data_IF_976910327932
#
_entry.id   IF_976910327932
#
_cell.length_a   1.000
_cell.length_b   1.000
_cell.length_c   1.000
_cell.angle_alpha   90.00
_cell.angle_beta   90.00
_cell.angle_gamma   90.00
#
_symmetry.space_group_name_H-M   'P 1'
#
loop_
_entity.id
_entity.type
_entity.pdbx_description
1 polymer ?
#
# COMPACT_ATOMS: atom_id res chain seq x y z
N UNK A 1 2.11 -10.99 -5.36
CA UNK A 1 0.45 -11.68 -5.89
C UNK A 1 -0.59 -10.56 -4.51
N UNK A 2 -0.33 -10.44 -3.39
CA UNK A 2 -0.90 -9.80 -2.41
C UNK A 2 -1.09 -8.35 -2.66
N UNK A 3 0.10 -7.17 -2.67
CA UNK A 3 0.03 -6.24 -3.16
C UNK A 3 -1.31 -5.81 -4.40
N UNK A 4 -0.70 -6.22 -5.23
CA UNK A 4 -1.18 -5.76 -6.44
C UNK A 4 -1.94 -6.47 -6.41
N UNK A 5 -2.14 -7.70 -6.82
CA UNK A 5 -3.54 -9.15 -6.79
C UNK A 5 -4.43 -8.57 -5.92
N UNK A 6 -3.90 -8.37 -4.64
CA UNK A 6 -5.09 -7.89 -3.50
C UNK A 6 -5.84 -6.66 -3.97
N UNK A 7 -5.23 -5.52 -4.42
CA UNK A 7 -6.32 -4.43 -4.81
C UNK A 7 -7.21 -4.71 -6.12
N UNK A 8 -6.42 -5.95 -6.84
CA UNK A 8 -7.53 -6.13 -8.39
C UNK A 8 -8.68 -6.82 -7.67
N UNK A 9 -8.13 -7.73 -6.50
CA UNK A 9 -9.43 -8.36 -5.95
C UNK A 9 -10.44 -7.90 -5.40
N UNK A 10 -10.10 -6.59 -4.41
CA UNK A 10 -10.63 -6.00 -3.64
C UNK A 10 -11.61 -5.36 -4.51
N UNK A 11 -11.06 -4.40 -5.60
CA UNK A 11 -12.14 -4.09 -6.85
C UNK A 11 -13.05 -5.24 -7.53
N UNK A 12 -12.36 -6.15 -7.71
CA UNK A 12 -12.94 -7.16 -8.75
C UNK A 12 -14.11 -7.82 -8.28
N UNK A 13 -13.63 -8.53 -6.75
CA UNK A 13 -14.25 -9.18 -6.03
C UNK A 13 -15.02 -9.25 -5.17
N UNK A 14 -14.32 -8.46 -3.91
CA UNK A 14 -14.77 -7.99 -3.21
C UNK A 14 -16.01 -6.66 -2.76
N UNK A 15 -15.79 -5.62 -3.62
CA UNK A 15 -16.64 -5.09 -3.75
C UNK A 15 -17.99 -5.08 -4.21
N UNK A 16 -18.12 -5.88 -5.08
CA UNK A 16 -19.09 -6.28 -5.74
C UNK A 16 -19.88 -7.47 -5.21
N UNK A 17 -19.04 -8.76 -4.27
CA UNK A 17 -19.89 -9.39 -2.70
C UNK A 17 -20.40 -9.00 -2.03
N UNK A 18 -19.80 -7.53 -1.94
CA UNK A 18 -20.25 -6.60 -0.64
C UNK A 18 -21.69 -6.11 -0.88
N UNK A 19 -21.92 -5.88 -2.11
CA UNK A 19 -23.58 -5.50 -2.58
C UNK A 19 -24.29 -6.65 -2.50
N UNK A 20 -24.15 -7.54 -2.23
CA UNK A 20 -25.30 -8.71 -1.94
C UNK A 20 -25.91 -8.67 -0.78
N UNK A 21 -27.33 -9.02 -0.93
CA UNK A 21 -28.27 -8.42 0.18
C UNK A 21 -27.77 -9.44 1.59
N UNK A 22 -27.16 -9.98 1.28
CA UNK A 22 -26.95 -11.05 3.04
C UNK A 22 -25.86 -9.75 3.48
N UNK A 23 -24.95 -9.26 2.62
CA UNK A 23 -23.81 -8.48 3.03
C UNK A 23 -24.10 -6.98 3.37
N UNK A 24 -25.18 -6.50 2.63
CA UNK A 24 -25.34 -5.37 2.29
C UNK A 24 -25.90 -4.88 3.61
N UNK A 25 -26.53 -4.85 5.05
CA UNK A 25 -26.63 -4.91 6.26
C UNK A 25 -25.42 -4.34 7.21
N UNK A 26 -24.57 -5.41 6.79
CA UNK A 26 -23.03 -5.13 7.48
C UNK A 26 -22.07 -4.87 6.90
N UNK A 27 -22.12 -4.38 5.96
CA UNK A 27 -20.59 -4.36 5.19
C UNK A 27 -19.67 -3.18 5.23
N UNK A 28 -20.06 -2.11 6.58
CA UNK A 28 -19.00 -1.68 6.95
C UNK A 28 -18.12 -2.67 7.95
N UNK A 29 -18.77 -3.63 8.60
CA UNK A 29 -17.66 -5.08 9.54
C UNK A 29 -17.37 -5.55 9.07
N UNK A 30 -18.09 -5.89 7.75
CA UNK A 30 -17.31 -7.11 6.35
C UNK A 30 -16.15 -6.42 6.14
N UNK A 31 -16.20 -5.39 5.54
CA UNK A 31 -14.80 -4.46 5.09
C UNK A 31 -13.79 -4.37 6.08
N UNK A 32 -14.26 -3.80 7.07
CA UNK A 32 -13.58 -3.64 8.38
C UNK A 32 -12.64 -5.33 8.74
N UNK A 33 -13.53 -6.21 9.42
CA UNK A 33 -12.66 -7.54 9.19
C UNK A 33 -11.65 -8.04 8.08
N UNK A 34 -12.28 -8.03 6.58
CA UNK A 34 -10.93 -8.04 6.08
C UNK A 34 -9.92 -7.30 5.77
N UNK A 35 -10.08 -5.91 5.87
CA UNK A 35 -9.19 -4.73 5.77
C UNK A 35 -7.97 -5.40 6.51
N UNK A 36 -8.44 -5.27 7.77
CA UNK A 36 -7.69 -5.37 8.73
C UNK A 36 -6.73 -6.31 9.32
N UNK A 37 -7.04 -7.79 8.50
CA UNK A 37 -6.37 -8.70 8.36
C UNK A 37 -5.49 -9.06 7.07
N UNK A 38 -6.00 -8.17 6.36
CA UNK A 38 -5.74 -8.00 4.97
C UNK A 38 -4.13 -7.10 5.19
N UNK A 39 -4.37 -6.02 5.73
CA UNK A 39 -3.10 -5.06 6.18
C UNK A 39 -2.23 -5.39 6.86
N UNK A 40 -3.07 -6.80 8.43
CA UNK A 40 -1.48 -7.15 8.66
C UNK A 40 -0.51 -8.05 8.13
N UNK A 41 -1.47 -8.67 6.90
CA UNK A 41 -0.55 -9.58 6.29
C UNK A 41 0.48 -8.53 5.31
N UNK A 42 0.30 -7.70 4.56
CA UNK A 42 0.80 -6.55 3.73
C UNK A 42 1.81 -5.82 4.84
N UNK A 43 1.89 -6.00 5.77
CA UNK A 43 2.61 -4.84 6.60
C UNK A 43 3.76 -6.39 6.95
N UNK A 44 3.66 -7.32 6.82
CA UNK A 44 4.49 -8.42 6.85
C UNK A 44 4.96 -8.85 5.86
N UNK A 45 4.29 -8.73 4.90
CA UNK A 45 5.16 -8.63 3.49
C UNK A 45 6.26 -7.52 3.42
N UNK A 46 5.74 -6.26 3.71
CA UNK A 46 6.31 -5.04 3.45
C UNK A 46 8.03 -5.14 3.94
N UNK A 47 7.65 -6.14 5.27
CA UNK A 47 8.91 -6.00 6.35
C UNK A 47 9.99 -7.17 5.43
N UNK A 48 9.31 -8.72 4.50
CA UNK A 48 9.98 -9.08 4.29
C UNK A 48 10.96 -8.74 2.52
N UNK A 49 9.60 -7.64 2.05
CA UNK A 49 9.99 -7.04 0.63
C UNK A 49 11.34 -5.71 1.27
N UNK A 50 11.57 -5.20 2.63
CA UNK A 50 12.70 -4.75 2.95
C UNK A 50 13.56 -5.16 3.15
N UNK A 51 13.61 -6.23 3.96
CA UNK A 51 15.23 -7.73 4.04
C UNK A 51 15.18 -7.89 2.82
N UNK A 52 14.76 -8.39 2.02
CA UNK A 52 15.04 -8.86 0.66
C UNK A 52 15.29 -7.98 -0.19
N UNK A 53 15.03 -6.77 0.03
CA UNK A 53 16.07 -5.85 -0.72
C UNK A 53 17.08 -5.28 -0.62
N UNK A 54 17.20 -5.30 1.23
CA UNK A 54 18.57 -5.31 1.79
C UNK A 54 19.86 -6.51 1.29
N UNK A 55 18.98 -7.40 1.44
CA UNK A 55 19.67 -8.78 1.17
C UNK A 55 20.18 -9.16 -0.07
N UNK A 56 19.85 -8.29 -1.38
CA UNK A 56 19.82 -8.30 -2.95
C UNK A 56 20.83 -7.40 -3.31
N UNK A 57 20.98 -6.43 -2.47
CA UNK A 57 21.86 -5.45 -2.82
C UNK A 57 23.23 -5.75 -1.93
N UNK A 58 23.42 -6.17 -0.60
CA UNK A 58 24.42 -7.16 -0.34
C UNK A 58 25.13 -7.97 -1.24
N UNK A 59 24.27 -8.94 -1.32
CA UNK A 59 24.63 -9.83 -2.64
C UNK A 59 25.26 -9.46 -3.85
N UNK A 60 24.89 -8.19 -4.37
CA UNK A 60 25.97 -7.47 -5.38
C UNK A 60 26.88 -6.77 -4.85
N UNK A 61 27.44 -7.00 -3.87
CA UNK A 61 28.46 -6.21 -3.92
C UNK A 61 28.65 -4.51 -3.20
N UNK A 62 27.53 -4.37 -2.81
CA UNK A 62 26.95 -3.13 -1.96
C UNK A 62 27.61 -2.99 -0.80
N UNK A 63 28.14 -2.52 0.00
CA UNK A 63 28.65 -2.64 1.17
C UNK A 63 27.47 -1.58 1.77
N UNK A 64 27.17 -1.93 2.85
CA UNK A 64 25.96 -1.25 3.65
C UNK A 64 26.48 -0.05 3.88
N UNK A 65 27.46 0.58 4.37
CA UNK A 65 28.41 1.53 4.39
C UNK A 65 27.99 2.84 3.24
N UNK A 66 27.84 2.42 2.33
CA UNK A 66 27.66 3.14 0.82
C UNK A 66 25.98 3.81 1.00
N UNK A 67 25.33 3.31 1.40
CA UNK A 67 24.00 4.02 1.75
C UNK A 67 23.91 4.96 2.87
N UNK A 68 25.20 5.45 3.85
CA UNK A 68 25.61 6.35 4.52
C UNK A 68 26.40 7.98 3.70
N UNK A 69 26.52 6.97 2.33
CA UNK A 69 27.43 8.28 1.16
C UNK A 69 26.60 9.16 0.60
N UNK A 70 26.48 10.29 0.92
CA UNK A 70 25.89 11.22 0.17
C UNK A 70 26.15 11.06 -1.34
N UNK A 71 27.51 10.97 -1.95
CA UNK A 71 27.79 10.80 -2.93
C UNK A 71 26.88 9.32 -3.64
N UNK A 72 26.95 8.62 -3.16
CA UNK A 72 26.04 7.03 -3.71
C UNK A 72 24.97 7.21 -4.74
N UNK A 73 24.10 8.07 -3.79
CA UNK A 73 22.34 8.91 -4.35
C UNK A 73 22.82 9.90 -4.96
N UNK A 74 23.49 10.66 -5.78
CA UNK A 74 23.98 11.43 -6.58
C UNK A 74 23.74 10.90 -7.95
N UNK A 75 24.41 9.54 -7.87
CA UNK A 75 24.28 9.23 -9.96
C UNK A 75 24.20 7.83 -9.90
N UNK A 76 24.02 7.15 -11.48
CA UNK A 76 23.76 5.76 -11.53
C UNK A 76 22.84 5.46 -11.05
N UNK A 77 23.22 3.86 -10.39
CA UNK A 77 22.73 2.68 -9.19
C UNK A 77 21.86 3.58 -8.00
N UNK A 78 22.89 3.86 -8.05
CA UNK A 78 21.92 5.03 -6.36
C UNK A 78 21.14 6.27 -6.62
N UNK A 79 21.10 6.64 -7.85
CA UNK A 79 20.26 7.48 -7.92
C UNK A 79 18.67 6.62 -7.87
N UNK A 80 19.05 6.24 -8.91
CA UNK A 80 17.30 4.95 -9.01
C UNK A 80 16.69 4.26 -7.85
N UNK A 81 17.82 3.71 -7.36
CA UNK A 81 17.58 3.04 -5.67
C UNK A 81 17.31 4.06 -4.90
N UNK A 82 17.54 5.40 -4.52
CA UNK A 82 16.76 6.03 -4.00
C UNK A 82 15.74 6.56 -4.37
N UNK A 83 15.16 6.97 -5.45
CA UNK A 83 14.13 7.35 -5.84
C UNK A 83 13.18 5.80 -5.75
N UNK A 84 12.93 4.74 -6.21
CA UNK A 84 12.86 3.42 -5.62
C UNK A 84 12.48 3.25 -3.80
N UNK A 85 13.26 3.68 -3.13
CA UNK A 85 13.17 3.74 -1.57
C UNK A 85 11.91 4.93 -1.59
N UNK A 86 12.46 6.32 -1.80
CA UNK A 86 11.28 7.15 -1.76
C UNK A 86 10.18 6.65 -1.97
N UNK A 87 9.79 6.28 -3.27
CA UNK A 87 8.46 5.88 -3.48
C UNK A 87 7.91 4.91 -2.60
N UNK A 88 9.05 3.96 -2.42
CA UNK A 88 8.43 3.02 -1.35
C UNK A 88 7.90 3.16 0.34
N UNK A 89 8.71 4.58 0.45
CA UNK A 89 8.66 4.89 2.01
C UNK A 89 7.58 5.95 1.69
N UNK A 90 7.46 6.77 0.70
CA UNK A 90 5.88 7.50 0.84
C UNK A 90 4.55 6.33 0.30
N UNK A 91 4.58 5.24 -0.32
CA UNK A 91 3.52 4.42 0.25
C UNK A 91 3.50 3.65 1.26
N UNK A 92 4.59 3.45 2.15
CA UNK A 92 4.46 2.79 3.07
C UNK A 92 3.56 3.53 4.51
N UNK A 93 4.17 4.94 4.10
CA UNK A 93 3.35 6.28 4.58
C UNK A 93 1.64 6.26 4.23
N UNK A 94 1.50 6.22 3.23
CA UNK A 94 -0.07 6.64 3.18
C UNK A 94 -0.55 5.28 3.12
N UNK A 95 -0.15 4.40 3.07
CA UNK A 95 -0.58 2.48 3.65
C UNK A 95 -0.70 2.67 4.93
N UNK A 96 0.20 3.38 6.15
CA UNK A 96 -0.32 3.00 7.14
C UNK A 96 -1.09 4.15 7.49
N UNK A 97 -1.57 5.01 7.54
CA UNK A 97 -2.32 6.83 7.12
C UNK A 97 -3.29 6.15 7.00
N UNK A 98 -3.19 5.36 5.84
CA UNK A 98 -4.93 4.10 5.50
C UNK A 98 -5.69 3.17 5.93
N UNK A 99 -4.23 2.35 6.84
CA UNK A 99 -4.95 0.99 7.75
C UNK A 99 -5.02 1.52 9.00
N UNK A 100 -4.27 2.24 9.19
CA UNK A 100 -4.47 2.98 11.14
C UNK A 100 -5.44 3.96 11.05
N UNK A 101 -5.27 5.04 10.58
CA UNK A 101 -6.07 6.20 10.44
C UNK A 101 -7.72 6.08 9.76
N UNK A 102 -7.57 6.48 8.48
CA UNK A 102 -8.81 6.35 8.01
C UNK A 102 -9.58 5.07 7.71
N UNK A 103 -9.60 3.69 7.56
CA UNK A 103 -10.03 2.68 7.71
C UNK A 103 -10.80 2.75 8.83
N UNK A 104 -10.15 2.78 10.06
CA UNK A 104 -11.06 2.58 10.89
C UNK A 104 -12.23 3.46 11.51
N UNK A 105 -11.68 4.86 10.91
CA UNK A 105 -12.74 6.08 11.56
C UNK A 105 -13.48 6.03 10.58
N UNK A 106 -13.75 5.28 8.66
CA UNK A 106 -14.45 5.11 8.24
C UNK A 106 -15.79 4.15 8.80
N UNK A 107 -14.99 3.25 9.05
CA UNK A 107 -15.78 1.88 10.11
C UNK A 107 -16.82 2.24 11.05
N UNK A 108 -16.59 3.45 11.97
CA UNK A 108 -16.67 3.94 13.10
C UNK A 108 -18.16 4.49 12.80
N UNK A 109 -17.47 5.77 11.49
CA UNK A 109 -18.13 6.93 11.10
C UNK A 109 -19.40 6.38 10.56
N UNK A 110 -19.43 5.02 9.37
CA UNK A 110 -20.62 4.20 9.16
C UNK A 110 -21.02 3.34 9.92
N UNK A 111 -21.19 3.14 11.31
CA UNK A 111 -21.62 2.62 12.02
C UNK A 111 -22.52 3.99 13.40
N UNK A 112 -21.94 5.19 13.02
CA UNK A 112 -22.67 6.10 14.27
C UNK A 112 -23.32 6.94 13.83
N UNK A 113 -23.03 6.97 12.77
CA UNK A 113 -24.04 8.02 11.61
C UNK A 113 -23.82 7.94 9.80
N UNK A 114 -24.71 7.21 9.70
CA UNK A 114 -24.94 6.55 7.80
C UNK A 114 -25.41 7.54 7.42
N UNK A 115 -26.08 8.81 7.11
CA UNK A 115 -25.90 9.77 6.32
C UNK A 115 -25.75 11.48 6.39
N UNK A 116 -24.67 11.06 7.40
CA UNK A 116 -23.59 11.91 7.69
C UNK A 116 -22.62 12.75 6.32
N UNK A 117 -22.50 13.76 6.12
CA UNK A 117 -22.02 14.25 4.54
C UNK A 117 -20.06 13.84 5.36
N UNK A 118 -19.92 13.84 6.49
CA UNK A 118 -18.63 13.45 7.16
C UNK A 118 -18.28 11.77 6.23
N UNK A 119 -19.14 10.84 6.87
CA UNK A 119 -19.28 9.33 6.22
C UNK A 119 -19.41 9.34 4.74
N UNK A 120 -19.46 9.92 4.16
CA UNK A 120 -19.53 10.02 2.46
C UNK A 120 -18.02 10.69 1.67
N UNK A 121 -17.63 11.41 3.28
CA UNK A 121 -16.05 12.50 2.57
C UNK A 121 -15.08 10.93 2.83
N UNK A 122 -15.23 10.37 4.41
CA UNK A 122 -14.09 9.49 4.81
C UNK A 122 -14.15 8.32 3.67
N UNK A 123 -15.46 8.06 2.94
CA UNK A 123 -15.76 6.53 2.20
C UNK A 123 -14.94 7.16 1.18
N UNK A 124 -15.06 8.49 0.05
CA UNK A 124 -14.66 8.70 -0.69
C UNK A 124 -12.79 9.14 -0.40
N UNK A 125 -12.65 9.51 0.31
CA UNK A 125 -10.92 9.75 1.06
C UNK A 125 -10.15 8.08 1.11
N UNK A 126 -10.71 7.21 2.07
CA UNK A 126 -10.16 5.76 1.69
C UNK A 126 -10.47 4.98 0.29
N UNK A 127 -11.37 5.01 -0.08
CA UNK A 127 -11.43 4.60 -1.61
C UNK A 127 -10.24 5.43 -2.74
N UNK A 128 -10.01 6.59 -2.56
CA UNK A 128 -8.81 7.56 -3.13
C UNK A 128 -7.59 7.18 -3.26
N UNK A 129 -7.71 6.49 -1.60
CA UNK A 129 -6.10 6.32 -0.80
C UNK A 129 -5.72 5.07 -1.58
N UNK A 130 -6.59 3.95 -1.41
CA UNK A 130 -6.76 2.93 -1.55
C UNK A 130 -6.02 2.82 -3.46
N UNK A 131 -6.79 4.08 -4.67
CA UNK A 131 -6.78 4.01 -5.91
C UNK A 131 -5.27 4.47 -6.07
N UNK A 132 -4.66 5.56 -5.66
CA UNK A 132 -3.18 6.13 -4.71
C UNK A 132 -2.37 4.88 -4.69
N UNK A 133 -2.50 4.23 -4.18
CA UNK A 133 -1.81 2.87 -3.60
C UNK A 133 -1.24 2.23 -4.92
N UNK A 134 -2.51 1.95 -5.62
CA UNK A 134 -2.55 1.41 -7.01
C UNK A 134 -1.58 1.69 -7.88
N UNK A 135 -1.88 2.86 -8.55
CA UNK A 135 -0.95 3.91 -8.59
C UNK A 135 0.13 4.20 -8.83
N UNK A 136 0.92 4.06 -7.30
CA UNK A 136 1.88 4.17 -6.78
C UNK A 136 2.78 2.78 -7.23
N UNK A 137 1.92 2.11 -6.83
CA UNK A 137 2.47 0.08 -7.12
C UNK A 137 2.76 0.13 -8.58
N UNK A 138 1.91 0.49 -9.50
CA UNK A 138 2.41 0.56 -10.83
C UNK A 138 3.73 1.54 -11.15
N UNK A 139 3.66 2.60 -10.13
CA UNK A 139 5.02 3.24 -10.59
C UNK A 139 6.48 2.68 -10.63
N UNK A 140 6.09 2.21 -8.92
CA UNK A 140 6.98 1.14 -8.74
C UNK A 140 7.53 -0.17 -9.21
N UNK A 141 6.72 -0.84 -9.96
CA UNK A 141 6.61 -1.78 -10.97
C UNK A 141 7.93 -1.46 -12.45
N UNK A 142 7.05 -0.05 -12.79
CA UNK A 142 8.04 0.71 -13.67
C UNK A 142 9.27 0.74 -13.69
N UNK A 143 9.63 1.24 -12.81
CA UNK A 143 11.33 1.83 -12.25
C UNK A 143 12.10 0.92 -11.99
N UNK A 144 11.17 -0.59 -11.05
CA UNK A 144 11.64 -1.43 -10.94
C UNK A 144 12.77 -2.62 -12.06
N UNK A 145 11.56 -2.18 -13.32
CA UNK A 145 11.48 -3.04 -15.08
C UNK A 145 13.11 -2.17 -15.33
N UNK A 146 12.77 -0.34 -15.45
CA UNK A 146 13.80 0.15 -15.63
C UNK A 146 15.36 -0.09 -15.14
N UNK A 147 15.34 -0.41 -13.48
CA UNK A 147 16.78 -0.95 -13.42
C UNK A 147 17.22 -1.92 -13.74
N UNK A 148 16.40 -2.98 -13.78
CA UNK A 148 16.92 -4.22 -14.98
C UNK A 148 17.09 -3.96 -16.33
N UNK A 149 16.87 -3.33 -16.94
CA UNK A 149 16.81 -3.22 -18.74
C UNK A 149 17.90 -1.83 -18.63
N UNK A 150 18.40 -1.08 -17.61
CA UNK A 150 19.59 -0.05 -18.03
C UNK A 150 20.60 -0.82 -17.42
#
# INVERSE_FOLDING_TARGET
MFWFGGMLFTVAVLVPASRHKIIEPNRGTFFKIIGEKFSRISWILFLILIITGITNLTTRGFDWRLFFEAGFWKAGFGYYLGVKLMIFGVVLIISGLHDFYFGPKAAELMESNPDSLQTHTFRKISSWLGRMNLLLGLMILYYAIRIVRG
#
